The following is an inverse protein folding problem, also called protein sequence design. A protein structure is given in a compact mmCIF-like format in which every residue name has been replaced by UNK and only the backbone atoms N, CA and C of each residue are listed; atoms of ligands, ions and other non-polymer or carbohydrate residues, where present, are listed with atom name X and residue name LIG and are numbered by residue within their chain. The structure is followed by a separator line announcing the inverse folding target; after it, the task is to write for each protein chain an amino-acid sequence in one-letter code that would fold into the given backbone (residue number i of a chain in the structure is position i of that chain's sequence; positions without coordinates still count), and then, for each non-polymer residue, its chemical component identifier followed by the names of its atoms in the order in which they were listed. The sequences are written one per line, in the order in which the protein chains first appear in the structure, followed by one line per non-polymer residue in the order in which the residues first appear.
data_IF_946054592972
#
_entry.id   IF_946054592972
#
_cell.length_a   1.000
_cell.length_b   1.000
_cell.length_c   1.000
_cell.angle_alpha   90.00
_cell.angle_beta   90.00
_cell.angle_gamma   90.00
#
_symmetry.space_group_name_H-M   'P 1'
#
loop_
_entity.id
_entity.type
_entity.pdbx_description
1 polymer ?
#
# COMPACT_ATOMS: atom_id res chain seq x y z
N UNK A 1 -20.74 48.95 37.58
CA UNK A 1 -21.10 47.76 36.56
C UNK A 1 -21.15 47.65 35.02
N UNK A 2 -20.77 48.69 34.63
CA UNK A 2 -20.71 48.73 33.22
C UNK A 2 -18.93 48.44 33.27
N UNK A 3 -17.87 48.68 33.64
CA UNK A 3 -16.62 48.29 33.76
C UNK A 3 -16.33 46.91 34.06
N UNK A 4 -17.61 46.41 34.80
CA UNK A 4 -17.60 45.09 34.81
C UNK A 4 -17.89 43.65 33.69
N UNK A 5 -18.40 44.37 33.02
CA UNK A 5 -19.24 43.72 31.72
C UNK A 5 -18.33 43.99 30.50
N UNK A 6 -17.46 44.85 30.98
CA UNK A 6 -16.48 44.81 29.47
C UNK A 6 -15.33 43.73 30.01
N UNK A 7 -14.91 44.00 31.13
CA UNK A 7 -13.81 43.07 31.48
C UNK A 7 -13.98 41.79 31.37
N UNK A 8 -15.39 41.25 31.60
CA UNK A 8 -16.10 39.87 31.13
C UNK A 8 -16.57 39.36 29.75
N UNK A 9 -16.25 40.41 28.69
CA UNK A 9 -16.55 40.28 27.51
C UNK A 9 -15.06 40.56 26.59
N UNK A 10 -14.48 41.03 27.30
CA UNK A 10 -13.29 41.01 27.12
C UNK A 10 -12.02 39.41 27.49
N UNK A 11 -12.36 38.47 28.65
CA UNK A 11 -12.25 37.63 28.92
C UNK A 11 -12.85 36.51 28.06
N UNK A 12 -14.06 36.65 27.54
CA UNK A 12 -14.48 36.10 26.80
C UNK A 12 -14.26 35.80 25.24
N UNK A 13 -13.88 37.00 24.99
CA UNK A 13 -12.98 37.40 23.70
C UNK A 13 -11.21 36.14 23.80
N UNK A 14 -10.81 36.90 24.62
CA UNK A 14 -9.46 35.91 24.70
C UNK A 14 -10.01 34.23 24.65
N UNK A 15 -10.82 34.19 25.83
CA UNK A 15 -11.39 32.33 25.66
C UNK A 15 -11.49 32.11 24.39
N UNK A 16 -12.37 32.93 23.68
CA UNK A 16 -12.85 32.44 22.38
C UNK A 16 -11.44 32.54 21.05
N UNK A 17 -10.66 33.60 21.22
CA UNK A 17 -9.44 33.62 20.29
C UNK A 17 -8.16 32.43 21.00
N UNK A 18 -8.83 31.89 22.23
CA UNK A 18 -7.49 30.60 22.49
C UNK A 18 -8.31 29.47 22.24
N UNK A 19 -9.29 29.54 22.19
CA UNK A 19 -9.85 28.42 21.70
C UNK A 19 -9.88 27.96 20.48
N UNK A 20 -9.92 29.43 19.40
CA UNK A 20 -9.70 29.28 18.18
C UNK A 20 -8.32 29.04 17.94
N UNK A 21 -7.02 29.70 18.64
CA UNK A 21 -5.79 29.20 18.03
C UNK A 21 -5.36 27.80 18.32
N UNK A 22 -5.89 27.43 19.53
CA UNK A 22 -5.83 25.77 20.02
C UNK A 22 -6.65 24.99 18.87
N UNK A 23 -7.34 25.29 18.39
CA UNK A 23 -8.45 24.67 17.05
C UNK A 23 -7.71 25.00 15.85
N UNK A 24 -6.62 25.65 15.57
CA UNK A 24 -5.73 26.04 14.29
C UNK A 24 -4.89 25.49 14.26
N UNK A 25 -4.64 24.77 15.42
CA UNK A 25 -3.11 23.85 15.08
C UNK A 25 -3.42 22.54 15.36
N UNK A 26 -4.63 21.56 14.24
CA UNK A 26 -4.38 20.60 14.20
C UNK A 26 -2.88 19.55 13.14
N UNK A 27 -2.22 19.11 13.72
CA UNK A 27 -0.51 18.52 13.62
C UNK A 27 -0.97 17.98 11.50
N UNK A 28 -0.03 18.53 11.09
CA UNK A 28 -0.14 18.14 9.97
C UNK A 28 -0.75 16.10 9.54
N UNK A 29 0.09 15.53 10.77
CA UNK A 29 -0.61 13.97 10.77
C UNK A 29 -1.73 14.28 11.19
N UNK A 30 -2.62 14.55 12.36
CA UNK A 30 -3.92 14.63 12.40
C UNK A 30 -4.87 14.76 11.51
N UNK A 31 -4.28 15.77 11.08
CA UNK A 31 -5.39 16.30 9.47
C UNK A 31 -4.95 15.31 8.44
N UNK A 32 -3.70 14.44 8.47
CA UNK A 32 -3.58 13.76 7.33
C UNK A 32 -4.85 12.40 7.62
N UNK A 33 -4.54 11.93 8.95
CA UNK A 33 -5.58 10.80 9.42
C UNK A 33 -6.91 11.15 9.84
N UNK A 34 -7.07 11.98 9.38
CA UNK A 34 -8.61 12.51 9.79
C UNK A 34 -9.22 12.72 8.08
N UNK A 35 -8.69 13.11 7.27
CA UNK A 35 -8.91 12.84 6.02
C UNK A 35 -9.08 11.44 5.09
N UNK A 36 -7.80 10.45 5.62
CA UNK A 36 -7.72 8.98 5.66
C UNK A 36 -9.24 8.54 6.04
N UNK A 37 -9.79 9.00 7.28
CA UNK A 37 -10.43 8.31 7.72
C UNK A 37 -11.81 8.23 7.13
N UNK A 38 -12.28 9.97 6.80
CA UNK A 38 -12.97 9.92 5.82
C UNK A 38 -13.33 9.64 4.64
N UNK A 39 -12.11 8.87 4.10
CA UNK A 39 -12.24 8.48 2.65
C UNK A 39 -12.25 6.74 2.69
N UNK A 40 -11.96 6.34 4.05
CA UNK A 40 -12.16 4.94 4.57
C UNK A 40 -13.91 4.62 4.68
N UNK A 41 -14.12 5.62 5.36
CA UNK A 41 -15.26 5.69 6.00
C UNK A 41 -16.61 5.69 4.17
N UNK A 42 -16.38 6.23 3.82
CA UNK A 42 -16.75 6.59 2.45
C UNK A 42 -16.91 5.41 1.52
N UNK A 43 -15.60 4.80 1.26
CA UNK A 43 -15.02 3.69 0.63
C UNK A 43 -15.71 1.90 1.01
N UNK A 44 -15.86 2.24 2.54
CA UNK A 44 -16.35 1.08 3.19
C UNK A 44 -18.15 1.03 3.66
N UNK A 45 -18.82 2.38 3.34
CA UNK A 45 -19.89 2.34 3.44
C UNK A 45 -20.54 2.16 1.98
N UNK A 46 -20.24 2.30 1.08
CA UNK A 46 -20.51 2.11 -0.75
C UNK A 46 -20.42 0.75 -0.34
N UNK A 47 -19.08 -0.25 -0.05
CA UNK A 47 -18.60 -1.36 -0.21
C UNK A 47 -20.02 -2.37 0.43
N UNK A 48 -20.20 -1.85 1.64
CA UNK A 48 -21.16 -2.73 2.34
C UNK A 48 -22.43 -2.36 1.43
N UNK A 49 -22.83 -1.65 0.60
CA UNK A 49 -23.82 -1.95 -0.39
C UNK A 49 -23.85 -2.78 -1.48
N UNK A 50 -22.39 -3.46 -2.11
CA UNK A 50 -22.49 -4.78 -2.68
C UNK A 50 -21.81 -5.64 -2.15
N UNK A 51 -22.35 -5.91 -0.57
CA UNK A 51 -22.50 -6.88 0.14
C UNK A 51 -23.42 -7.94 -0.18
N UNK A 52 -23.38 -9.17 -0.40
CA UNK A 52 -25.12 -9.86 -1.03
C UNK A 52 -25.49 -10.39 0.47
N UNK A 53 -26.99 -10.20 0.27
CA UNK A 53 -27.59 -10.46 1.29
C UNK A 53 -28.35 -11.57 0.53
N UNK A 54 -28.05 -12.78 1.12
CA UNK A 54 -28.84 -13.72 -0.58
C UNK A 54 -29.10 -14.96 0.61
N UNK A 55 -30.14 -15.81 0.68
CA UNK A 55 -30.35 -16.59 1.13
C UNK A 55 -29.24 -17.95 1.14
N UNK A 56 -29.01 -18.18 -0.44
CA UNK A 56 -27.91 -19.14 -0.62
C UNK A 56 -26.64 -19.23 0.00
N UNK A 57 -25.64 -20.03 0.72
CA UNK A 57 -24.50 -20.05 1.60
C UNK A 57 -23.09 -19.46 0.30
N UNK A 58 -23.79 -20.03 -0.52
CA UNK A 58 -22.09 -19.08 -1.47
C UNK A 58 -22.43 -17.75 -2.35
N UNK A 59 -23.08 -16.93 -1.76
CA UNK A 59 -23.33 -15.71 -2.07
C UNK A 59 -23.44 -14.57 -0.83
N UNK A 60 -23.97 -15.48 0.46
CA UNK A 60 -24.21 -15.05 1.76
C UNK A 60 -23.13 -14.21 2.21
N UNK A 61 -23.01 -12.94 2.13
CA UNK A 61 -21.77 -12.05 2.78
C UNK A 61 -20.69 -11.52 1.75
N UNK A 62 -20.28 -12.36 0.91
CA UNK A 62 -19.80 -12.32 -0.29
C UNK A 62 -19.87 -10.84 -1.15
N UNK A 63 -19.11 -10.17 -1.25
CA UNK A 63 -19.25 -9.32 -2.48
C UNK A 63 -18.86 -8.82 -3.54
N UNK A 64 -19.96 -8.88 -4.51
CA UNK A 64 -20.25 -8.50 -6.07
C UNK A 64 -19.48 -7.27 -6.42
N UNK A 65 -18.28 -7.35 -7.49
CA UNK A 65 -17.49 -6.43 -7.91
C UNK A 65 -18.25 -5.22 -9.14
N UNK A 66 -18.74 -4.58 -8.98
CA UNK A 66 -19.17 -3.70 -10.15
C UNK A 66 -18.47 -3.54 -11.26
N UNK A 67 -17.42 -3.66 -11.33
CA UNK A 67 -16.22 -3.17 -12.97
C UNK A 67 -15.82 -4.82 -13.33
N UNK A 68 -16.66 -5.76 -12.54
CA UNK A 68 -16.02 -7.55 -13.23
C UNK A 68 -17.06 -8.16 -13.27
N UNK A 69 -18.43 -8.19 -12.47
CA UNK A 69 -19.34 -8.76 -12.18
C UNK A 69 -18.84 -10.63 -11.19
N UNK A 70 -17.70 -10.03 -10.61
CA UNK A 70 -17.13 -11.42 -9.72
C UNK A 70 -17.10 -11.20 -8.43
N UNK A 71 -17.07 -12.05 -7.88
CA UNK A 71 -16.73 -12.37 -6.17
C UNK A 71 -15.03 -12.60 -5.93
N UNK A 72 -14.20 -12.00 -5.46
CA UNK A 72 -12.92 -11.80 -5.39
C UNK A 72 -12.86 -12.95 -3.90
N UNK A 73 -12.17 -13.79 -4.18
CA UNK A 73 -11.76 -14.66 -3.10
C UNK A 73 -10.50 -14.01 -1.84
N UNK A 74 -9.81 -13.09 -2.89
CA UNK A 74 -8.78 -12.12 -1.94
C UNK A 74 -10.13 -10.88 -1.21
N UNK A 75 -11.54 -10.56 -1.14
CA UNK A 75 -12.23 -9.54 -0.48
C UNK A 75 -11.86 -10.18 0.93
N UNK A 76 -11.01 -10.93 1.80
CA UNK A 76 -10.79 -11.00 3.12
C UNK A 76 -9.68 -10.41 3.48
N UNK A 77 -9.07 -9.42 2.81
CA UNK A 77 -8.18 -7.90 3.08
C UNK A 77 -9.63 -6.99 3.39
N UNK A 78 -10.69 -6.81 3.21
CA UNK A 78 -11.75 -6.13 3.67
C UNK A 78 -11.99 -6.28 5.36
N UNK A 79 -11.66 -7.53 5.46
CA UNK A 79 -11.88 -7.64 7.30
C UNK A 79 -11.25 -6.59 8.23
N UNK A 80 -10.12 -5.94 7.54
CA UNK A 80 -9.53 -5.46 8.79
C UNK A 80 -10.02 -3.49 8.77
N UNK A 81 -10.49 -2.89 7.48
CA UNK A 81 -11.24 -1.95 7.30
C UNK A 81 -12.53 -1.90 7.93
N UNK A 82 -13.04 -3.11 8.06
CA UNK A 82 -14.73 -3.16 8.46
C UNK A 82 -13.87 -3.59 10.19
N UNK A 83 -13.43 -3.75 10.60
CA UNK A 83 -13.37 -4.43 12.13
C UNK A 83 -12.75 -2.71 12.27
N UNK A 84 -11.92 -2.05 11.97
CA UNK A 84 -11.58 -0.28 12.29
C UNK A 84 -12.55 0.21 12.26
N UNK A 85 -13.16 0.05 11.75
CA UNK A 85 -15.00 1.18 11.48
C UNK A 85 -15.33 0.57 12.59
N UNK A 86 -16.08 -0.19 13.01
CA UNK A 86 -16.74 -0.99 13.78
C UNK A 86 -16.80 -0.63 15.15
N UNK A 87 -14.88 -0.38 15.57
CA UNK A 87 -14.51 -0.23 16.98
C UNK A 87 -14.13 1.06 17.33
N UNK A 88 -13.92 1.93 15.45
CA UNK A 88 -14.22 3.59 16.23
C UNK A 88 -14.85 4.34 15.91
N UNK A 89 -16.19 3.64 15.65
CA UNK A 89 -17.64 4.71 15.25
C UNK A 89 -18.98 3.42 15.96
N UNK A 90 -18.17 2.58 16.58
CA UNK A 90 -19.54 1.71 17.54
C UNK A 90 -20.31 1.41 16.46
N UNK A 91 -20.62 1.42 15.28
CA UNK A 91 -21.29 1.43 14.45
C UNK A 91 -21.72 -0.48 13.91
N UNK A 92 -22.54 -1.15 14.32
CA UNK A 92 -22.43 -2.76 14.55
C UNK A 92 -23.20 -3.31 13.13
N UNK A 93 -23.17 -2.39 12.04
CA UNK A 93 -23.14 -2.41 10.34
C UNK A 93 -21.76 -3.18 9.96
N UNK A 94 -20.68 -2.45 10.47
CA UNK A 94 -19.19 -2.78 10.20
C UNK A 94 -19.27 -4.13 10.77
N UNK A 95 -19.19 -4.52 12.53
CA UNK A 95 -18.82 -5.97 12.73
C UNK A 95 -19.68 -6.93 11.65
N UNK A 96 -20.84 -6.60 11.82
CA UNK A 96 -21.96 -7.73 11.20
C UNK A 96 -21.51 -7.62 9.53
N UNK A 97 -20.92 -6.91 8.82
CA UNK A 97 -20.36 -7.00 7.65
C UNK A 97 -19.03 -8.01 7.71
N UNK A 98 -18.34 -7.76 8.81
CA UNK A 98 -16.77 -7.99 9.14
C UNK A 98 -17.31 -10.00 8.80
N UNK A 99 -18.08 -10.31 9.97
CA UNK A 99 -18.46 -11.13 9.81
C UNK A 99 -19.24 -12.11 9.83
N UNK A 100 -19.85 -11.55 8.35
CA UNK A 100 -20.62 -12.05 7.47
C UNK A 100 -19.16 -12.44 6.21
N UNK A 101 -18.43 -11.69 5.85
CA UNK A 101 -17.52 -11.42 5.08
C UNK A 101 -16.34 -13.14 5.38
N UNK A 102 -16.35 -12.79 6.83
CA UNK A 102 -14.76 -13.82 7.11
C UNK A 102 -16.35 -15.58 7.00
N UNK A 103 -17.31 -15.61 6.62
CA UNK A 103 -18.37 -16.48 7.04
C UNK A 103 -17.94 -17.20 5.29
N UNK A 104 -18.09 -15.84 4.30
CA UNK A 104 -18.11 -16.27 3.13
C UNK A 104 -16.75 -16.82 2.86
N UNK A 105 -15.67 -16.26 3.34
CA UNK A 105 -14.60 -16.81 3.31
C UNK A 105 -14.15 -18.17 3.05
N UNK A 106 -15.26 -18.97 3.42
CA UNK A 106 -15.02 -20.50 3.89
C UNK A 106 -15.38 -20.98 2.44
N UNK A 107 -16.29 -20.42 2.04
CA UNK A 107 -16.42 -20.76 0.37
C UNK A 107 -15.23 -20.78 -0.75
N UNK A 108 -14.22 -20.05 -0.05
CA UNK A 108 -12.67 -19.91 -0.63
C UNK A 108 -11.98 -20.67 0.28
N UNK A 109 -11.99 -20.94 0.92
CA UNK A 109 -11.25 -21.98 2.09
C UNK A 109 -10.89 -23.17 1.56
N UNK A 110 -9.31 -23.48 1.42
CA UNK A 110 -9.23 -25.10 1.03
C UNK A 110 -8.55 -25.74 2.06
N UNK A 111 -8.79 -27.16 1.95
CA UNK A 111 -8.05 -28.18 3.03
C UNK A 111 -6.50 -28.16 3.21
N UNK A 112 -6.26 -27.53 2.43
CA UNK A 112 -4.71 -27.45 2.87
C UNK A 112 -4.49 -25.99 4.20
N UNK A 113 -5.41 -25.27 4.18
CA UNK A 113 -5.44 -24.01 4.91
C UNK A 113 -5.34 -22.78 4.51
N UNK A 114 -5.07 -23.00 2.71
CA UNK A 114 -4.97 -21.45 1.55
C UNK A 114 -6.75 -20.83 1.55
N UNK A 115 -6.77 -19.88 1.34
CA UNK A 115 -7.88 -19.76 0.24
C UNK A 115 -7.46 -19.29 -1.45
N UNK A 116 -8.30 -19.52 -2.06
CA UNK A 116 -8.25 -19.33 -3.37
C UNK A 116 -8.15 -17.48 -3.59
N UNK A 117 -7.57 -16.94 -4.84
CA UNK A 117 -7.44 -16.24 -5.08
C UNK A 117 -8.89 -15.41 -5.90
N UNK A 118 -9.62 -16.54 -6.33
CA UNK A 118 -10.51 -16.13 -7.28
C UNK A 118 -11.30 -17.51 -7.14
N UNK A 119 -12.77 -16.94 -6.94
CA UNK A 119 -13.83 -18.17 -7.17
C UNK A 119 -13.84 -18.92 -8.22
N UNK A 120 -13.62 -18.70 -9.94
CA UNK A 120 -14.02 -19.76 -11.09
C UNK A 120 -12.89 -19.19 -11.87
N UNK A 121 -11.63 -18.83 -11.65
CA UNK A 121 -10.50 -18.15 -12.84
C UNK A 121 -9.51 -19.16 -12.70
N UNK A 122 -9.04 -19.21 -11.44
CA UNK A 122 -7.48 -18.96 -10.89
C UNK A 122 -7.68 -20.25 -9.96
N UNK A 123 -6.64 -20.71 -9.81
CA UNK A 123 -6.32 -22.26 -8.35
C UNK A 123 -5.25 -21.54 -7.56
N UNK A 124 -4.73 -20.28 -8.34
CA UNK A 124 -3.81 -19.34 -7.72
C UNK A 124 -4.43 -19.18 -6.28
N UNK A 125 -3.51 -19.63 -5.02
CA UNK A 125 -3.78 -19.44 -3.54
C UNK A 125 -2.79 -18.70 -2.70
N UNK A 126 -1.44 -18.10 -3.37
CA UNK A 126 -0.53 -17.59 -2.65
C UNK A 126 -1.04 -16.55 -2.30
N UNK A 127 -1.55 -15.89 -2.62
CA UNK A 127 -2.36 -14.58 -2.21
C UNK A 127 -3.23 -14.77 -0.54
N UNK A 128 -3.04 -16.02 0.01
CA UNK A 128 -3.51 -16.15 1.32
C UNK A 128 -2.51 -15.56 2.25
N UNK A 129 -1.51 -15.32 2.28
CA UNK A 129 -0.60 -14.46 2.70
C UNK A 129 -1.08 -12.99 3.14
N UNK A 130 -1.42 -12.51 2.40
CA UNK A 130 -2.28 -10.96 2.58
C UNK A 130 -3.63 -11.17 3.02
N UNK A 131 -4.42 -11.86 2.97
CA UNK A 131 -5.60 -12.27 3.68
C UNK A 131 -5.44 -12.66 5.06
N UNK A 132 -4.44 -12.97 5.50
CA UNK A 132 -3.88 -13.87 6.22
C UNK A 132 -3.08 -12.26 7.33
N UNK A 133 -2.35 -11.65 6.77
CA UNK A 133 -1.91 -10.38 7.63
C UNK A 133 -3.09 -9.68 7.93
N UNK A 134 -4.50 -9.43 6.86
CA UNK A 134 -5.15 -8.68 7.30
C UNK A 134 -6.21 -9.21 8.23
N UNK A 135 -6.30 -10.36 8.18
CA UNK A 135 -7.27 -11.20 9.87
C UNK A 135 -6.30 -11.21 10.87
N UNK A 136 -5.02 -11.27 10.92
CA UNK A 136 -4.02 -11.10 11.81
C UNK A 136 -4.15 -9.55 12.64
N UNK A 137 -4.22 -8.61 11.76
CA UNK A 137 -4.15 -7.31 12.11
C UNK A 137 -5.91 -6.75 12.62
N UNK A 138 -6.72 -7.51 11.74
CA UNK A 138 -7.98 -7.32 12.77
C UNK A 138 -8.00 -7.89 14.08
N UNK A 139 -7.50 -9.05 14.13
CA UNK A 139 -8.00 -9.86 15.11
C UNK A 139 -6.90 -8.72 16.27
N UNK A 140 -6.00 -8.77 16.24
CA UNK A 140 -4.66 -8.04 16.83
C UNK A 140 -5.05 -6.45 17.42
N UNK A 141 -5.82 -6.04 17.07
CA UNK A 141 -6.45 -4.39 17.19
C UNK A 141 -7.29 -4.45 17.34
N UNK A 142 -8.44 -5.35 17.09
CA UNK A 142 -10.34 -5.50 17.01
C UNK A 142 -10.76 -6.72 17.92
N UNK A 143 -9.65 -7.42 18.19
CA UNK A 143 -10.53 -9.00 18.68
C UNK A 143 -11.45 -8.75 19.67
N UNK A 144 -11.14 -7.88 20.48
CA UNK A 144 -12.33 -7.26 21.43
C UNK A 144 -13.74 -7.40 21.01
N UNK A 145 -14.23 -6.98 19.96
CA UNK A 145 -15.19 -6.90 20.02
C UNK A 145 -16.08 -8.70 19.49
N UNK A 146 -15.00 -9.29 19.29
CA UNK A 146 -15.74 -10.89 18.71
C UNK A 146 -16.05 -11.63 20.03
N UNK A 147 -16.94 -12.23 20.00
CA UNK A 147 -17.19 -13.52 20.95
C UNK A 147 -15.89 -14.31 20.75
N UNK A 148 -16.06 -15.06 21.60
CA UNK A 148 -14.93 -16.45 22.09
C UNK A 148 -14.97 -17.49 20.68
N UNK A 149 -15.82 -18.07 20.40
CA UNK A 149 -16.15 -18.54 19.25
C UNK A 149 -15.83 -18.60 17.93
N UNK A 150 -16.37 -17.26 17.82
CA UNK A 150 -15.91 -16.15 16.66
C UNK A 150 -14.37 -15.67 16.56
N UNK A 151 -13.66 -15.33 17.70
CA UNK A 151 -12.19 -15.36 17.93
C UNK A 151 -10.81 -16.28 17.96
N UNK A 152 -12.03 -17.47 18.18
CA UNK A 152 -10.73 -18.65 18.06
C UNK A 152 -11.26 -19.39 16.92
N UNK A 153 -11.91 -19.13 16.11
CA UNK A 153 -12.13 -20.31 14.58
C UNK A 153 -11.60 -19.04 13.75
N UNK A 154 -11.34 -17.90 13.32
CA UNK A 154 -10.32 -17.09 13.10
C UNK A 154 -9.18 -17.19 13.30
N UNK A 155 -8.71 -17.16 14.42
CA UNK A 155 -7.40 -17.76 14.96
C UNK A 155 -6.91 -19.39 14.35
N UNK A 156 -7.96 -19.97 14.47
CA UNK A 156 -7.60 -21.21 13.63
C UNK A 156 -7.14 -21.32 12.30
N UNK A 157 -7.77 -20.14 11.68
CA UNK A 157 -7.66 -19.86 10.12
C UNK A 157 -6.44 -18.96 10.05
N UNK A 158 -6.22 -18.53 11.35
CA UNK A 158 -4.40 -18.09 10.54
C UNK A 158 -3.47 -19.06 11.15
N UNK A 159 -3.79 -20.09 12.23
CA UNK A 159 -2.80 -21.23 12.08
C UNK A 159 -2.20 -21.95 10.44
N UNK A 160 -3.82 -22.21 10.20
CA UNK A 160 -4.01 -23.18 8.92
C UNK A 160 -3.11 -22.42 7.68
N UNK A 161 -3.55 -20.90 8.07
CA UNK A 161 -2.52 -20.35 7.01
C UNK A 161 -1.35 -20.40 7.12
N UNK A 162 -0.90 -20.12 8.20
CA UNK A 162 0.74 -20.16 8.49
C UNK A 162 1.49 -21.65 8.00
N UNK A 163 0.58 -22.56 8.27
CA UNK A 163 1.10 -24.12 7.98
C UNK A 163 1.16 -24.11 6.33
N UNK A 164 -0.13 -23.65 6.12
CA UNK A 164 0.10 -23.66 4.27
C UNK A 164 1.50 -22.75 3.72
N UNK A 165 1.99 -22.00 4.43
CA UNK A 165 2.90 -20.75 4.06
C UNK A 165 4.15 -21.97 4.12
N UNK A 166 4.44 -22.44 5.40
CA UNK A 166 5.25 -23.63 5.76
C UNK A 166 5.12 -25.00 4.92
N UNK A 167 4.04 -24.90 4.45
CA UNK A 167 4.18 -26.56 3.16
C UNK A 167 4.70 -25.96 1.86
N UNK A 168 4.42 -24.59 1.88
CA UNK A 168 4.46 -24.21 0.63
C UNK A 168 5.86 -23.67 -0.10
N UNK A 169 6.87 -23.59 0.72
CA UNK A 169 8.20 -22.99 0.50
C UNK A 169 8.64 -22.20 -1.28
N UNK A 170 7.63 -23.06 -2.04
CA UNK A 170 8.16 -22.54 -3.35
C UNK A 170 7.47 -21.58 -3.64
N UNK A 171 6.71 -20.96 -2.87
CA UNK A 171 5.77 -19.43 -3.00
C UNK A 171 6.35 -18.46 -2.62
N UNK A 172 6.77 -18.85 -0.94
CA UNK A 172 7.24 -18.46 -0.03
C UNK A 172 8.34 -17.89 1.08
N UNK A 173 9.10 -18.65 0.01
CA UNK A 173 10.36 -18.86 0.35
C UNK A 173 11.38 -19.00 -0.77
N UNK A 174 12.73 -18.78 -1.04
CA UNK A 174 13.53 -18.40 -2.49
C UNK A 174 14.75 -19.32 -2.43
N UNK A 175 14.98 -20.35 -1.41
CA UNK A 175 15.72 -21.24 -1.41
C UNK A 175 16.00 -22.40 -2.15
N UNK A 176 15.46 -22.56 -3.02
CA UNK A 176 15.03 -23.76 -3.80
C UNK A 176 15.32 -23.34 -4.93
N UNK A 177 16.33 -24.54 -5.42
CA UNK A 177 16.85 -24.05 -7.00
C UNK A 177 15.70 -25.09 -7.97
N UNK A 178 15.17 -23.97 -8.64
CA UNK A 178 14.12 -24.62 -10.20
C UNK A 178 12.50 -23.72 -9.77
N UNK A 179 12.65 -22.58 -8.85
CA UNK A 179 11.39 -21.59 -8.79
C UNK A 179 11.86 -20.43 -9.27
N UNK A 180 11.38 -20.72 -10.62
CA UNK A 180 11.86 -19.55 -11.53
C UNK A 180 11.04 -18.47 -11.49
N UNK A 181 9.70 -18.72 -10.71
CA UNK A 181 8.42 -18.22 -10.86
C UNK A 181 8.08 -16.93 -9.85
N UNK A 182 9.02 -16.70 -8.98
CA UNK A 182 8.24 -16.17 -7.64
C UNK A 182 8.47 -15.00 -7.90
N UNK A 183 7.69 -14.38 -7.28
CA UNK A 183 7.66 -13.04 -7.18
C UNK A 183 7.82 -12.67 -5.66
N UNK A 184 9.16 -11.48 -5.30
CA UNK A 184 9.46 -11.84 -4.16
C UNK A 184 8.46 -11.33 -2.77
N UNK A 185 7.40 -9.83 -3.50
CA UNK A 185 6.29 -9.81 -3.03
C UNK A 185 6.00 -11.25 -1.55
N UNK A 186 5.27 -12.32 -2.42
CA UNK A 186 5.09 -13.25 -1.53
C UNK A 186 6.03 -13.48 0.06
N UNK A 187 7.41 -13.29 -0.45
CA UNK A 187 8.36 -13.57 0.33
C UNK A 187 8.68 -12.78 1.57
N UNK A 188 8.25 -11.11 0.78
CA UNK A 188 8.39 -10.20 2.10
C UNK A 188 7.13 -10.33 3.00
N UNK A 189 6.47 -10.46 2.31
CA UNK A 189 5.15 -10.34 3.41
C UNK A 189 4.58 -11.84 4.52
N UNK A 190 5.84 -12.60 3.75
CA UNK A 190 5.28 -13.91 4.38
C UNK A 190 6.50 -13.77 5.72
N UNK A 191 7.50 -12.89 5.60
CA UNK A 191 7.87 -12.65 6.95
C UNK A 191 7.13 -11.75 7.97
N UNK A 192 6.26 -10.90 7.56
CA UNK A 192 5.47 -10.31 8.67
C UNK A 192 4.63 -11.51 9.00
N UNK A 193 3.61 -11.99 8.10
CA UNK A 193 2.69 -12.78 8.61
C UNK A 193 3.25 -13.71 9.15
N UNK A 194 4.10 -14.83 9.00
CA UNK A 194 4.40 -15.44 9.68
C UNK A 194 5.00 -15.47 11.11
N UNK A 195 5.32 -14.03 10.93
CA UNK A 195 6.20 -13.68 12.64
C UNK A 195 4.87 -13.04 13.60
N UNK A 196 4.43 -12.57 12.77
CA UNK A 196 2.70 -11.97 13.82
C UNK A 196 1.95 -13.30 13.97
N UNK A 197 1.79 -13.63 13.26
CA UNK A 197 0.83 -15.25 13.50
C UNK A 197 1.64 -15.89 14.80
N UNK A 198 2.91 -16.41 14.25
CA UNK A 198 3.50 -17.28 15.23
C UNK A 198 3.46 -16.65 16.76
N UNK A 199 3.55 -15.09 16.80
CA UNK A 199 3.88 -14.37 17.95
C UNK A 199 2.23 -14.73 18.91
N UNK A 200 1.35 -14.88 17.80
CA UNK A 200 -0.33 -14.79 18.91
C UNK A 200 -0.69 -15.78 18.80
N UNK A 201 -0.42 -16.77 18.08
CA UNK A 201 -1.19 -18.10 18.41
C UNK A 201 0.36 -19.00 19.06
N UNK A 202 1.82 -18.57 19.29
CA UNK A 202 2.22 -19.85 19.95
C UNK A 202 3.05 -20.50 19.05
N UNK A 203 3.45 -20.18 17.90
CA UNK A 203 4.06 -21.03 16.75
C UNK A 203 5.53 -20.75 16.80
N UNK A 204 6.56 -21.27 17.50
CA UNK A 204 7.70 -20.38 17.24
C UNK A 204 8.43 -21.37 16.00
N UNK A 205 8.02 -22.02 15.49
CA UNK A 205 8.38 -23.07 13.89
C UNK A 205 7.75 -21.88 12.87
N UNK A 206 6.69 -20.68 13.03
CA UNK A 206 6.46 -20.12 12.07
C UNK A 206 7.53 -18.45 12.52
N UNK A 207 7.31 -18.22 13.62
CA UNK A 207 8.48 -17.32 13.80
C UNK A 207 10.53 -17.55 13.38
N UNK A 208 10.57 -18.70 13.44
CA UNK A 208 11.86 -19.56 12.71
C UNK A 208 11.77 -19.52 11.54
N UNK A 209 10.76 -19.85 10.42
CA UNK A 209 10.39 -19.55 9.38
C UNK A 209 10.80 -18.24 8.59
N UNK A 210 10.06 -17.52 9.06
CA UNK A 210 9.77 -15.89 8.41
C UNK A 210 11.51 -15.10 9.10
N UNK A 211 11.88 -15.66 10.51
CA UNK A 211 13.83 -14.94 10.21
C UNK A 211 14.49 -15.72 9.00
N UNK A 212 14.10 -16.93 9.04
CA UNK A 212 15.17 -17.49 7.59
C UNK A 212 14.67 -16.57 6.14
N UNK A 213 13.45 -16.76 6.19
CA UNK A 213 13.22 -16.04 5.02
C UNK A 213 13.62 -14.07 4.77
N UNK A 214 13.41 -13.61 5.78
CA UNK A 214 13.95 -12.52 6.15
C UNK A 214 15.95 -12.49 5.99
N UNK A 215 16.33 -13.34 6.26
CA UNK A 215 17.97 -13.44 6.25
C UNK A 215 17.96 -13.92 4.48
N UNK A 216 17.38 -14.47 3.96
CA UNK A 216 17.34 -14.67 2.40
C UNK A 216 17.46 -13.53 1.79
N UNK A 217 15.61 -12.55 2.22
CA UNK A 217 15.52 -11.45 1.55
C UNK A 217 16.94 -10.35 1.37
N UNK A 218 17.86 -10.39 2.60
CA UNK A 218 18.82 -9.27 2.07
C UNK A 218 19.57 -9.36 1.48
N UNK A 219 19.83 -10.88 0.48
CA UNK A 219 20.33 -10.67 -0.65
C UNK A 219 19.47 -10.33 -1.78
N UNK A 220 18.13 -9.60 -1.71
CA UNK A 220 17.56 -9.28 -2.98
C UNK A 220 17.44 -7.65 -3.30
N UNK A 221 18.70 -7.02 -3.07
CA UNK A 221 18.37 -5.85 -2.97
C UNK A 221 19.78 -5.93 -4.23
N UNK A 222 19.64 -4.48 -4.91
CA UNK A 222 20.57 -3.85 -5.14
C UNK A 222 21.63 -3.35 -4.54
N UNK A 223 23.02 -3.71 -5.17
CA UNK A 223 24.15 -2.88 -5.14
C UNK A 223 24.72 -1.55 -4.88
N UNK A 224 24.30 -0.85 -5.88
CA UNK A 224 24.27 0.24 -6.17
C UNK A 224 23.45 1.94 -5.42
N UNK A 225 22.43 0.90 -5.66
CA UNK A 225 21.04 2.01 -5.49
C UNK A 225 19.72 1.52 -4.52
N UNK A 226 20.54 0.17 -4.03
CA UNK A 226 19.45 -0.84 -3.02
C UNK A 226 17.90 -0.72 -3.22
N UNK A 227 17.73 -1.06 -4.43
CA UNK A 227 16.11 -1.37 -5.31
C UNK A 227 15.77 -2.77 -4.53
N UNK A 228 15.26 -3.08 -3.79
CA UNK A 228 14.79 -4.88 -3.80
C UNK A 228 14.24 -5.21 -5.00
N UNK A 229 14.74 -6.30 -5.40
CA UNK A 229 14.95 -6.61 -6.85
C UNK A 229 13.94 -8.51 -6.77
N UNK A 230 13.32 -8.98 -7.83
CA UNK A 230 12.94 -10.26 -8.08
C UNK A 230 11.47 -10.05 -7.88
N UNK A 231 11.00 -8.90 -8.49
CA UNK A 231 9.62 -8.81 -9.42
C UNK A 231 9.28 -9.54 -10.75
N UNK A 232 8.66 -10.29 -11.59
CA UNK A 232 8.41 -10.71 -12.20
C UNK A 232 8.80 -12.03 -12.87
N UNK A 233 8.56 -12.34 -14.07
CA UNK A 233 8.07 -13.71 -14.36
C UNK A 233 9.67 -14.77 -14.27
N UNK A 234 10.65 -14.10 -14.04
CA UNK A 234 11.91 -14.29 -14.37
C UNK A 234 12.88 -14.22 -13.21
N UNK A 235 12.94 -14.16 -12.10
CA UNK A 235 13.16 -13.44 -10.55
C UNK A 235 14.68 -13.44 -10.91
N UNK A 236 15.36 -13.93 -11.49
CA UNK A 236 17.31 -14.54 -11.69
C UNK A 236 17.68 -13.73 -12.68
N UNK A 237 16.52 -13.33 -13.68
CA UNK A 237 17.12 -12.98 -15.40
C UNK A 237 17.05 -11.38 -15.50
N UNK A 238 18.18 -10.36 -16.14
CA UNK A 238 18.62 -9.47 -16.39
C UNK A 238 16.59 -9.46 -17.37
N UNK A 239 16.63 -7.83 -17.20
CA UNK A 239 15.41 -7.49 -18.00
C UNK A 239 16.34 -7.44 -19.74
N UNK A 240 15.18 -6.85 -20.30
CA UNK A 240 15.82 -6.44 -21.99
C UNK A 240 16.79 -5.32 -21.90
N UNK A 241 16.83 -4.44 -20.63
CA UNK A 241 18.04 -3.32 -20.01
C UNK A 241 18.97 -3.58 -19.81
N UNK A 242 19.15 -4.95 -19.41
CA UNK A 242 20.33 -5.76 -18.61
C UNK A 242 20.52 -5.23 -16.87
N UNK A 243 19.29 -4.67 -16.84
CA UNK A 243 19.09 -4.66 -15.29
C UNK A 243 18.46 -6.18 -14.33
N UNK A 244 18.78 -5.87 -13.15
CA UNK A 244 18.01 -7.12 -12.44
C UNK A 244 16.04 -6.44 -12.23
N UNK A 245 15.25 -7.50 -11.83
CA UNK A 245 13.57 -6.80 -11.92
C UNK A 245 13.65 -6.62 -10.90
N UNK A 246 13.46 -5.39 -10.79
CA UNK A 246 12.64 -4.46 -10.22
C UNK A 246 11.32 -3.77 -10.47
N UNK A 247 10.68 -4.17 -9.77
CA UNK A 247 8.89 -3.84 -10.21
C UNK A 247 8.55 -2.60 -8.60
N UNK A 248 8.69 -1.47 -8.80
CA UNK A 248 8.70 -0.31 -8.08
C UNK A 248 7.11 -0.23 -7.28
N UNK A 249 6.02 -0.59 -8.14
CA UNK A 249 4.91 -0.77 -7.12
C UNK A 249 4.61 -1.67 -6.27
N UNK A 250 5.19 -2.96 -6.54
CA UNK A 250 4.79 -4.01 -5.93
C UNK A 250 5.79 -3.99 -4.90
N UNK A 251 7.18 -3.18 -4.83
CA UNK A 251 8.23 -2.84 -3.87
C UNK A 251 7.19 -2.21 -2.69
N UNK A 252 6.65 -0.89 -3.10
CA UNK A 252 6.51 0.09 -2.42
C UNK A 252 4.71 -0.13 -1.49
N UNK A 253 4.19 -1.16 -2.26
CA UNK A 253 2.53 -1.35 -2.15
C UNK A 253 2.67 -2.47 -0.91
N UNK A 254 3.95 -3.66 -1.42
CA UNK A 254 3.20 -5.04 -0.67
C UNK A 254 4.79 -5.65 -0.49
N UNK A 255 6.29 -5.03 -0.51
CA UNK A 255 7.23 -6.09 -0.18
C UNK A 255 7.77 -4.69 1.04
N UNK A 256 8.23 -3.90 0.66
CA UNK A 256 8.95 -3.24 1.43
C UNK A 256 7.99 -2.76 3.15
N UNK A 257 6.91 -2.36 2.95
CA UNK A 257 6.02 -2.14 4.25
C UNK A 257 6.20 -2.58 5.08
N UNK A 258 6.21 -4.44 4.69
CA UNK A 258 6.05 -5.60 5.59
C UNK A 258 7.31 -5.89 5.97
N UNK A 259 8.01 -5.96 5.09
CA UNK A 259 9.56 -6.21 5.51
C UNK A 259 10.09 -5.35 6.52
N UNK A 260 9.38 -3.56 7.45
CA UNK A 260 9.58 -2.58 7.80
C UNK A 260 8.92 -3.16 9.19
N UNK A 261 7.13 -3.88 9.05
CA UNK A 261 6.86 -4.55 9.97
C UNK A 261 7.22 -5.72 10.64
N UNK A 262 7.87 -6.70 9.78
CA UNK A 262 8.76 -7.70 10.38
C UNK A 262 9.63 -6.86 11.39
N UNK A 263 10.83 -6.58 10.58
CA UNK A 263 11.94 -5.97 11.56
C UNK A 263 11.78 -5.45 12.98
N UNK A 264 10.65 -4.51 12.88
CA UNK A 264 10.51 -3.69 13.84
C UNK A 264 9.95 -4.56 14.79
N UNK A 265 9.16 -5.69 14.32
CA UNK A 265 8.97 -6.42 15.66
C UNK A 265 9.54 -7.44 15.77
N UNK A 266 10.65 -7.91 14.62
CA UNK A 266 11.65 -9.11 15.52
C UNK A 266 12.92 -8.45 15.64
N UNK A 267 12.57 -7.05 15.71
CA UNK A 267 14.14 -6.55 15.86
C UNK A 267 15.44 -6.84 15.42
N UNK A 268 15.00 -6.89 13.62
CA UNK A 268 16.09 -7.27 12.86
C UNK A 268 16.83 -5.62 12.22
N UNK A 269 17.71 -5.07 13.06
CA UNK A 269 18.24 -3.51 13.12
C UNK A 269 18.59 -3.60 11.32
N UNK A 270 19.28 -4.86 10.98
CA UNK A 270 20.20 -5.07 10.00
C UNK A 270 18.87 -4.81 8.89
N UNK A 271 18.25 -5.52 8.71
CA UNK A 271 17.00 -5.85 7.87
C UNK A 271 16.16 -3.83 7.47
N UNK A 272 16.06 -3.78 8.65
CA UNK A 272 15.74 -2.82 9.02
C UNK A 272 16.17 -1.49 8.28
N UNK A 273 17.33 -1.12 8.83
CA UNK A 273 18.57 -0.04 7.86
C UNK A 273 18.34 -0.79 6.32
N UNK A 274 18.53 -2.02 5.49
CA UNK A 274 18.49 -2.17 4.12
C UNK A 274 16.97 -1.71 3.89
N UNK A 275 16.11 -1.92 4.43
CA UNK A 275 14.71 -1.39 4.06
C UNK A 275 14.18 -0.17 3.94
N UNK A 276 15.10 0.78 5.09
CA UNK A 276 15.02 2.16 5.16
C UNK A 276 15.89 2.85 4.01
N UNK A 277 17.01 2.38 3.61
CA UNK A 277 17.99 2.90 2.54
C UNK A 277 16.81 2.97 0.79
N UNK A 278 16.14 1.18 1.37
CA UNK A 278 15.52 1.03 -0.34
C UNK A 278 14.08 1.95 -0.54
N UNK A 279 13.62 2.21 0.61
CA UNK A 279 12.24 3.13 0.58
C UNK A 279 12.86 4.67 0.45
N UNK A 280 13.82 5.23 1.29
CA UNK A 280 14.10 6.17 0.16
C UNK A 280 14.38 6.20 -1.05
N UNK A 281 14.92 5.53 -1.61
CA UNK A 281 15.58 5.04 -2.87
C UNK A 281 14.20 5.33 -3.91
N UNK A 282 13.29 4.16 -3.28
CA UNK A 282 12.21 4.38 -4.07
C UNK A 282 11.47 5.57 -4.21
N UNK A 283 11.21 6.49 -2.66
CA UNK A 283 10.44 7.45 -3.08
C UNK A 283 11.01 8.88 -3.86
N UNK A 284 12.63 8.31 -4.45
CA UNK A 284 13.01 9.65 -5.81
C UNK A 284 12.16 9.15 -7.04
N UNK A 285 10.89 8.19 -6.90
CA UNK A 285 10.19 8.14 -8.36
C UNK A 285 8.82 8.25 -7.78
N UNK A 286 8.50 9.40 -6.28
CA UNK A 286 6.82 9.72 -6.45
C UNK A 286 7.22 10.81 -7.24
N UNK A 287 6.00 11.03 -8.26
CA UNK A 287 5.53 12.47 -8.67
C UNK A 287 4.77 13.30 -8.12
N UNK A 288 5.14 14.31 -8.42
CA UNK A 288 4.50 15.44 -7.17
C UNK A 288 2.71 15.37 -7.25
N UNK A 289 2.46 14.57 -7.91
CA UNK A 289 0.89 14.46 -7.67
C UNK A 289 0.54 13.09 -6.61
N UNK A 290 1.29 12.33 -6.19
CA UNK A 290 1.60 11.48 -4.98
C UNK A 290 1.42 10.05 -6.21
N UNK A 291 1.49 9.82 -7.40
CA UNK A 291 1.79 8.72 -8.29
C UNK A 291 2.93 8.37 -7.53
N UNK A 292 3.14 7.13 -8.74
CA UNK A 292 4.58 6.17 -8.47
C UNK A 292 4.91 6.02 -9.99
N UNK A 293 6.22 6.60 -10.01
CA UNK A 293 6.76 6.10 -11.27
C UNK A 293 7.58 4.94 -12.36
N UNK A 294 6.80 4.07 -12.47
CA UNK A 294 7.05 2.80 -12.38
C UNK A 294 7.33 2.49 -13.95
N UNK A 295 7.65 3.56 -14.81
CA UNK A 295 7.59 3.40 -16.21
C UNK A 295 9.02 2.69 -16.56
N UNK A 296 9.88 2.57 -15.95
CA UNK A 296 11.18 1.62 -16.20
C UNK A 296 10.84 0.72 -15.39
N UNK A 297 10.59 0.19 -14.21
CA UNK A 297 10.64 -1.31 -13.95
C UNK A 297 9.84 -2.49 -14.60
N UNK A 298 9.70 -3.60 -14.15
CA UNK A 298 9.40 -4.49 -14.70
C UNK A 298 7.64 -4.20 -14.60
N UNK A 299 6.94 -4.90 -15.26
CA UNK A 299 5.38 -4.92 -15.28
C UNK A 299 4.94 -3.72 -15.41
N UNK A 300 5.65 -2.39 -15.77
CA UNK A 300 5.28 -0.86 -16.19
C UNK A 300 4.21 -1.28 -16.38
N UNK A 301 3.41 -1.32 -17.78
CA UNK A 301 2.14 -1.61 -18.93
C UNK A 301 1.12 -1.44 -17.31
N UNK A 302 1.36 -2.07 -16.83
CA UNK A 302 0.28 -3.33 -15.74
C UNK A 302 -0.48 -1.85 -14.59
N UNK A 303 0.80 -1.10 -14.23
CA UNK A 303 0.72 -0.39 -12.96
C UNK A 303 1.60 0.68 -12.74
N UNK A 304 0.46 1.43 -14.32
CA UNK A 304 1.32 2.92 -14.37
C UNK A 304 1.54 4.38 -14.12
N UNK A 305 0.44 4.32 -12.94
CA UNK A 305 -0.21 5.53 -12.67
C UNK A 305 -0.24 5.81 -10.76
N UNK A 306 -1.77 4.77 -10.23
CA UNK A 306 -1.68 4.84 -8.63
C UNK A 306 -1.05 3.99 -7.65
N UNK A 307 -0.85 3.33 -8.66
CA UNK A 307 -0.99 1.80 -7.50
C UNK A 307 -1.41 0.78 -8.41
N UNK A 308 -1.14 -0.58 -7.61
CA UNK A 308 -1.72 -1.46 -8.45
C UNK A 308 -3.03 -1.54 -8.16
N UNK A 309 -3.37 -2.50 -8.58
CA UNK A 309 -4.71 -3.62 -8.20
C UNK A 309 -4.55 -4.30 -6.42
N UNK A 310 -3.38 -3.88 -5.96
CA UNK A 310 -2.87 -4.55 -4.66
C UNK A 310 -2.38 -3.87 -3.62
N UNK A 311 -2.64 -1.90 -3.45
CA UNK A 311 -2.07 -1.80 -2.55
C UNK A 311 -2.41 -2.23 -1.21
N UNK A 312 -1.42 -3.03 -0.85
CA UNK A 312 -1.59 -3.51 0.85
C UNK A 312 -1.27 -2.74 1.42
N UNK A 313 0.13 -1.93 1.40
CA UNK A 313 0.87 -1.80 2.73
C UNK A 313 1.66 -0.37 2.71
N UNK A 314 1.31 0.41 1.66
CA UNK A 314 2.26 1.84 1.22
C UNK A 314 2.22 2.81 2.49
N UNK A 315 0.91 3.26 2.83
CA UNK A 315 0.69 4.39 3.76
C UNK A 315 1.28 3.66 5.20
N UNK A 316 1.11 2.21 5.78
CA UNK A 316 1.24 1.71 7.11
C UNK A 316 2.75 2.15 6.72
N UNK A 317 3.80 1.19 6.26
CA UNK A 317 5.26 1.06 6.11
C UNK A 317 5.65 2.16 5.98
N UNK A 318 5.58 3.28 5.16
CA UNK A 318 6.48 4.77 5.10
C UNK A 318 5.89 5.24 6.44
N UNK A 319 4.96 5.10 6.93
CA UNK A 319 4.24 5.75 8.28
C UNK A 319 5.03 5.02 9.21
N UNK A 320 5.31 3.96 9.61
CA UNK A 320 6.29 3.57 10.35
C UNK A 320 7.72 4.21 10.81
N UNK A 321 8.11 4.44 9.47
CA UNK A 321 9.37 5.07 9.26
C UNK A 321 9.60 6.66 9.71
N UNK A 322 8.47 7.15 9.51
CA UNK A 322 7.84 9.00 9.60
C UNK A 322 8.94 9.30 10.85
N UNK A 323 8.59 8.48 11.74
CA UNK A 323 9.17 9.63 13.11
C UNK A 323 10.51 10.05 12.60
N UNK A 324 11.67 9.09 11.53
CA UNK A 324 12.92 8.98 11.30
C UNK A 324 12.64 9.91 10.15
N UNK A 325 11.86 9.95 9.19
CA UNK A 325 11.57 10.22 7.89
C UNK A 325 10.34 11.55 7.69
N UNK A 326 10.25 12.66 8.48
CA UNK A 326 9.38 13.32 8.12
C UNK A 326 8.58 13.60 6.87
N UNK A 327 9.46 13.64 5.72
CA UNK A 327 8.84 13.75 4.55
C UNK A 327 8.32 12.30 3.78
N UNK A 328 7.88 11.01 4.63
CA UNK A 328 7.32 10.23 4.47
C UNK A 328 5.69 10.68 4.67
N UNK A 329 5.47 11.74 5.62
CA UNK A 329 4.09 11.65 5.87
C UNK A 329 3.37 12.75 4.64
N UNK A 330 4.64 12.91 3.78
CA UNK A 330 3.62 13.75 2.80
C UNK A 330 3.74 13.01 1.70
N UNK A 331 4.87 11.90 1.22
CA UNK A 331 4.29 11.32 0.23
C UNK A 331 2.91 10.59 0.79
N UNK A 332 2.70 10.07 1.79
CA UNK A 332 1.20 9.60 1.93
C UNK A 332 0.22 10.21 1.73
N UNK A 333 0.60 11.90 2.30
CA UNK A 333 -1.03 13.02 2.16
C UNK A 333 -1.39 13.11 0.83
N UNK A 334 0.04 13.02 -0.21
CA UNK A 334 -0.42 13.06 -1.62
C UNK A 334 -0.81 12.18 -2.52
N UNK A 335 -0.37 10.77 -2.23
CA UNK A 335 -0.93 9.64 -2.39
C UNK A 335 -2.68 9.21 -1.84
N UNK A 336 -2.93 10.23 -0.90
CA UNK A 336 -4.18 10.13 -0.40
C UNK A 336 -5.08 11.33 -1.44
N UNK A 337 -4.20 12.52 -1.54
CA UNK A 337 -5.39 13.21 -2.37
C UNK A 337 -5.59 12.65 -3.79
N UNK A 338 -4.71 12.09 -4.18
CA UNK A 338 -4.87 11.21 -5.79
C UNK A 338 -5.88 10.29 -5.10
N UNK A 339 -5.73 9.58 -4.48
CA UNK A 339 -6.88 7.90 -4.11
C UNK A 339 -8.47 9.09 -4.04
N UNK A 340 -8.49 10.14 -3.46
CA UNK A 340 -9.45 10.61 -3.34
C UNK A 340 -9.91 11.57 -5.08
N UNK A 341 -9.31 12.02 -5.44
CA UNK A 341 -9.27 12.74 -6.96
C UNK A 341 -10.30 10.85 -7.71
N UNK A 342 -9.40 9.98 -7.95
CA UNK A 342 -9.39 8.68 -8.45
C UNK A 342 -10.95 7.70 -7.61
N UNK A 343 -11.23 8.17 -6.46
CA UNK A 343 -12.79 7.81 -6.39
C UNK A 343 -13.93 8.15 -6.83
N UNK A 344 -14.81 7.83 -6.98
CA UNK A 344 -16.07 8.45 -7.64
C UNK A 344 -17.26 7.22 -7.20
N UNK A 345 -18.37 7.18 -7.23
CA UNK A 345 -19.31 6.82 -7.00
C UNK A 345 -19.27 5.72 -5.14
N UNK A 346 -18.09 6.22 -4.53
CA UNK A 346 -17.73 5.94 -3.10
C UNK A 346 -16.86 4.99 -3.30
N UNK A 347 -16.06 4.64 -4.46
CA UNK A 347 -15.46 3.61 -4.78
C UNK A 347 -14.33 4.16 -5.66
N UNK A 348 -13.19 3.28 -5.42
CA UNK A 348 -11.66 3.58 -6.26
C UNK A 348 -11.82 2.65 -7.30
N UNK A 349 -11.65 3.70 -8.35
CA UNK A 349 -10.81 3.77 -9.69
C UNK A 349 -9.86 2.89 -9.92
N UNK A 350 -9.71 1.76 -11.02
CA UNK A 350 -7.81 1.44 -11.13
C UNK A 350 -7.21 2.29 -12.26
N UNK A 351 -7.77 3.32 -12.45
CA UNK A 351 -7.12 4.56 -13.13
C UNK A 351 -7.86 5.58 -13.55
N UNK A 352 -7.68 6.86 -13.44
CA UNK A 352 -8.15 7.62 -14.16
C UNK A 352 -9.18 7.42 -15.59
N UNK A 353 -8.26 6.65 -16.40
CA UNK A 353 -9.28 6.48 -17.74
C UNK A 353 -9.71 5.89 -17.76
N UNK A 354 -10.33 4.83 -16.70
CA UNK A 354 -11.44 3.77 -16.61
C UNK A 354 -12.65 4.68 -16.34
N UNK A 355 -12.93 6.05 -15.66
CA UNK A 355 -14.10 7.18 -15.35
C UNK A 355 -14.49 7.48 -17.25
N UNK A 356 -13.14 8.07 -17.49
CA UNK A 356 -13.60 8.40 -19.33
C UNK A 356 -14.29 7.32 -20.12
N UNK A 357 -13.33 6.30 -19.92
CA UNK A 357 -14.23 4.88 -20.48
C UNK A 357 -15.47 4.02 -20.14
N UNK A 358 -15.62 4.60 -19.21
CA UNK A 358 -17.28 4.25 -18.72
C UNK A 358 -17.35 3.01 -18.12
N UNK A 359 -15.97 2.42 -17.91
CA UNK A 359 -15.42 1.26 -16.91
C UNK A 359 -16.15 1.66 -15.21
N UNK A 360 -16.56 0.88 -14.43
CA UNK A 360 -17.14 1.10 -13.28
C UNK A 360 -15.93 1.05 -12.01
N UNK A 361 -16.30 1.27 -10.83
CA UNK A 361 -14.85 1.34 -10.40
C UNK A 361 -14.97 -0.15 -9.60
N UNK A 362 -13.49 -0.65 -9.09
CA UNK A 362 -13.64 -1.74 -8.74
C UNK A 362 -13.37 -1.85 -7.42
N UNK A 363 -14.54 -3.25 -6.62
CA UNK A 363 -13.89 -3.45 -5.46
C UNK A 363 -12.90 -4.03 -5.26
N UNK A 364 -12.17 -4.57 -5.90
CA UNK A 364 -10.60 -5.13 -5.47
C UNK A 364 -9.57 -3.89 -5.25
N UNK A 365 -9.30 -2.88 -5.80
CA UNK A 365 -9.22 -2.16 -5.86
C UNK A 365 -9.30 -1.27 -4.46
N UNK A 366 -10.68 -1.15 -4.34
CA UNK A 366 -11.24 -0.33 -3.41
C UNK A 366 -10.80 -1.05 -2.13
N UNK A 367 -11.03 -2.58 -1.21
CA UNK A 367 -10.19 -2.89 -0.79
C UNK A 367 -9.11 -3.01 -0.03
N UNK A 368 -8.09 -3.19 -1.12
CA UNK A 368 -6.83 -3.11 -1.46
C UNK A 368 -5.85 -1.86 -0.28
N UNK A 369 -6.88 -0.67 -0.99
CA UNK A 369 -6.08 0.29 -0.77
C UNK A 369 -6.83 0.91 0.58
N UNK A 370 -8.10 0.33 1.35
CA UNK A 370 -9.07 0.77 2.20
C UNK A 370 -7.98 0.15 3.34
N UNK A 371 -7.33 -1.26 3.34
CA UNK A 371 -6.65 -1.83 3.90
C UNK A 371 -5.33 -0.89 4.22
N UNK A 372 -4.42 -0.76 3.33
CA UNK A 372 -3.64 0.52 3.24
C UNK A 372 -3.66 1.56 4.37
N UNK A 373 -4.87 2.06 4.20
CA UNK A 373 -5.22 3.18 5.13
C UNK A 373 -5.28 2.61 6.37
N UNK A 374 -6.04 1.79 6.74
CA UNK A 374 -6.02 1.15 7.92
C UNK A 374 -4.90 1.00 8.76
N UNK A 375 -4.09 -0.16 7.69
CA UNK A 375 -2.60 -0.22 8.66
C UNK A 375 -1.90 0.76 9.02
N UNK A 376 -2.01 1.98 8.18
CA UNK A 376 -1.61 3.07 8.67
C UNK A 376 -1.93 4.12 10.16
N UNK A 377 -3.53 3.87 10.07
CA UNK A 377 -4.63 4.30 11.03
C UNK A 377 -4.57 4.09 12.13
N UNK A 378 -4.03 2.54 12.15
CA UNK A 378 -3.36 2.02 13.10
C UNK A 378 -2.29 1.97 14.25
N UNK A 379 -1.30 2.56 13.83
CA UNK A 379 -0.19 3.51 14.10
C UNK A 379 -0.34 4.38 15.08
N UNK A 380 0.50 4.53 16.18
CA UNK A 380 0.90 5.84 17.10
C UNK A 380 0.53 7.08 16.16
N UNK A 381 -0.35 7.83 16.59
CA UNK A 381 -0.64 9.41 15.97
C UNK A 381 1.35 10.08 16.39
N UNK A 382 2.15 10.76 15.43
CA UNK A 382 2.90 11.38 15.07
C UNK A 382 3.09 12.79 15.83
N UNK A 383 3.64 13.61 16.41
CA UNK A 383 4.04 14.73 16.36
C UNK A 383 4.49 15.72 15.48
N UNK A 384 3.94 15.38 13.97
CA UNK A 384 4.56 16.05 13.03
C UNK A 384 3.70 17.18 12.48
N UNK A 385 3.93 18.54 12.40
CA UNK A 385 3.25 19.63 12.36
C UNK A 385 2.81 20.28 11.01
N UNK A 386 3.92 20.38 10.29
CA UNK A 386 4.47 20.57 8.73
C UNK A 386 4.72 19.55 7.98
N UNK A 387 4.34 19.36 6.85
CA UNK A 387 4.74 19.17 5.56
C UNK A 387 6.07 19.41 5.36
N UNK A 388 6.90 18.16 4.54
CA UNK A 388 8.33 18.16 4.33
C UNK A 388 8.54 18.33 2.54
N UNK A 389 9.38 18.63 2.02
CA UNK A 389 10.03 19.01 0.43
C UNK A 389 9.94 17.59 0.48
N UNK A 390 9.14 16.79 -0.38
CA UNK A 390 9.60 15.24 -1.39
C UNK A 390 10.84 15.61 -2.15
N UNK A 391 11.74 14.23 -2.39
CA UNK A 391 12.57 14.40 -3.63
C UNK A 391 12.52 15.06 -4.79
N UNK A 392 11.65 14.98 -5.20
CA UNK A 392 11.01 15.60 -6.94
C UNK A 392 10.41 16.87 -6.64
N UNK A 393 10.24 17.56 -5.68
CA UNK A 393 10.38 19.18 -5.17
C UNK A 393 11.43 19.77 -5.20
N UNK A 394 12.73 19.05 -5.31
CA UNK A 394 14.01 19.96 -4.74
C UNK A 394 14.34 19.58 -6.47
N UNK A 395 15.35 21.02 -6.60
CA UNK A 395 16.20 21.19 -7.72
C UNK A 395 17.43 20.53 -7.32
N UNK A 396 17.75 18.92 -8.17
CA UNK A 396 19.60 18.61 -7.98
C UNK A 396 19.98 18.32 -9.34
N UNK A 397 19.77 18.85 -10.56
CA UNK A 397 20.01 18.82 -11.80
C UNK A 397 20.16 17.35 -12.68
N UNK A 398 20.59 16.59 -11.99
CA UNK A 398 20.55 15.10 -12.43
C UNK A 398 21.37 13.68 -11.36
N UNK A 399 20.54 13.19 -11.49
CA UNK A 399 20.75 11.97 -10.63
C UNK A 399 20.78 10.64 -11.49
N UNK A 400 21.47 9.96 -11.60
CA UNK A 400 21.67 8.41 -12.15
C UNK A 400 21.73 7.12 -11.21
N UNK A 401 20.55 6.71 -11.36
CA UNK A 401 20.13 5.20 -10.51
C UNK A 401 21.33 4.09 -11.79
N UNK A 402 22.37 3.69 -11.23
CA UNK A 402 22.57 2.76 -12.03
C UNK A 402 22.48 1.50 -12.26
N UNK A 403 21.39 0.77 -11.17
CA UNK A 403 21.61 -0.95 -11.19
C UNK A 403 19.95 -0.59 -12.08
N UNK A 404 19.23 0.03 -12.45
CA UNK A 404 17.87 0.82 -13.33
C UNK A 404 18.40 0.98 -14.43
N UNK A 405 19.45 1.67 -14.70
CA UNK A 405 20.12 2.55 -15.85
C UNK A 405 19.05 3.62 -16.51
N UNK A 406 18.33 4.57 -15.31
CA UNK A 406 17.78 5.57 -15.21
C UNK A 406 18.42 6.82 -14.29
N UNK A 407 18.22 7.92 -15.52
CA UNK A 407 18.27 9.24 -15.15
C UNK A 407 17.27 9.80 -14.68
N UNK A 408 17.32 10.84 -13.50
CA UNK A 408 16.42 11.73 -12.90
C UNK A 408 17.07 13.07 -13.20
N UNK A 409 16.27 14.06 -13.58
CA UNK A 409 16.06 15.40 -14.51
C UNK A 409 15.58 16.15 -13.59
N UNK A 410 16.30 17.34 -12.79
CA UNK A 410 15.77 18.61 -12.22
C UNK A 410 15.93 19.72 -12.01
N UNK A 411 15.55 20.53 -12.92
CA UNK A 411 15.66 21.75 -13.12
C UNK A 411 14.90 22.69 -13.15
N UNK A 412 14.51 23.52 -12.46
CA UNK A 412 13.78 24.67 -12.05
C UNK A 412 11.85 23.75 -11.78
N UNK A 413 10.92 23.99 -12.40
CA UNK A 413 9.70 23.39 -12.30
C UNK A 413 9.48 22.28 -13.20
N UNK A 414 10.78 21.48 -13.97
CA UNK A 414 10.75 20.47 -14.74
C UNK A 414 10.97 19.36 -13.93
N UNK A 415 10.82 18.19 -13.98
CA UNK A 415 11.00 17.07 -13.73
C UNK A 415 11.16 16.01 -14.63
N UNK A 416 12.70 15.40 -15.45
CA UNK A 416 12.41 14.45 -16.92
C UNK A 416 12.63 12.93 -15.85
N UNK A 417 12.71 12.09 -16.39
CA UNK A 417 12.82 10.93 -16.37
C UNK A 417 13.17 10.14 -17.53
N UNK A 418 15.10 9.41 -17.88
CA UNK A 418 14.77 9.04 -19.48
C UNK A 418 15.49 7.47 -18.75
N UNK A 419 15.20 6.81 -18.71
CA UNK A 419 15.67 5.23 -19.31
C UNK A 419 17.22 5.69 -20.03
N UNK A 420 17.96 4.74 -19.43
CA UNK A 420 18.95 4.66 -20.49
C UNK A 420 18.87 4.32 -21.23
N UNK A 421 18.28 4.67 -22.73
CA UNK A 421 18.76 4.35 -24.27
C UNK A 421 19.91 5.14 -24.91
N UNK A 422 20.30 5.79 -23.92
CA UNK A 422 21.38 6.95 -24.35
C UNK A 422 22.88 6.42 -24.78
N UNK A 423 23.15 5.29 -24.72
CA UNK A 423 24.44 4.76 -24.79
C UNK A 423 25.02 5.39 -26.73
N UNK A 424 23.95 5.79 -27.77
CA UNK A 424 24.36 5.97 -29.05
C UNK A 424 23.69 7.32 -29.55
N UNK A 425 23.08 8.50 -28.64
CA UNK A 425 22.78 9.61 -28.77
C UNK A 425 23.04 10.60 -28.17
N UNK A 426 24.56 10.98 -28.97
CA UNK A 426 25.12 12.48 -28.71
C UNK A 426 23.85 13.24 -29.01
N UNK A 427 23.34 13.23 -27.53
CA UNK A 427 22.39 14.75 -26.71
C UNK A 427 22.91 15.73 -26.94
N UNK A 428 23.08 16.17 -28.31
CA UNK A 428 22.62 18.43 -28.09
C UNK A 428 21.65 18.81 -27.62
N UNK A 429 21.32 18.35 -26.80
CA UNK A 429 19.68 18.79 -25.84
C UNK A 429 20.53 20.52 -25.48
N UNK A 430 20.38 21.61 -26.94
CA UNK A 430 20.24 22.78 -26.90
C UNK A 430 18.14 22.64 -26.59
N UNK A 431 18.15 22.76 -25.26
CA UNK A 431 17.26 23.49 -24.21
C UNK A 431 17.17 24.84 -24.55
N UNK A 432 17.56 25.29 -25.82
CA UNK A 432 17.12 26.64 -25.64
C UNK A 432 15.65 27.16 -25.30
N UNK A 433 15.42 27.29 -23.49
CA UNK A 433 14.23 27.74 -23.32
C UNK A 433 13.96 29.25 -23.41
N UNK A 434 13.06 29.38 -24.18
CA UNK A 434 12.30 30.57 -23.58
C UNK A 434 11.06 30.39 -22.73
N UNK A 435 11.35 30.98 -21.31
CA UNK A 435 10.16 30.63 -20.50
C UNK A 435 8.51 31.08 -20.84
N UNK A 436 8.27 30.45 -19.96
CA UNK A 436 6.69 30.97 -19.27
C UNK A 436 5.52 30.46 -19.83
N UNK A 437 5.12 29.57 -20.70
CA UNK A 437 4.03 29.29 -21.66
C UNK A 437 3.49 27.66 -22.03
N UNK A 438 4.68 26.79 -21.56
CA UNK A 438 4.76 25.44 -21.78
C UNK A 438 4.45 23.96 -20.63
N UNK A 439 4.89 24.29 -20.03
CA UNK A 439 4.15 23.39 -19.04
C UNK A 439 3.27 22.64 -18.39
N UNK A 440 2.38 23.43 -18.78
CA UNK A 440 0.80 23.13 -18.83
C UNK A 440 0.15 22.43 -19.72
N UNK A 441 0.78 22.33 -20.92
CA UNK A 441 0.06 21.47 -21.82
C UNK A 441 0.45 20.09 -23.18
N UNK A 442 1.38 19.85 -22.48
CA UNK A 442 2.11 18.51 -22.68
C UNK A 442 1.31 17.20 -22.70
N UNK A 443 0.12 16.91 -23.64
CA UNK A 443 0.13 15.37 -23.07
C UNK A 443 1.31 14.65 -23.86
N UNK A 444 1.00 13.48 -22.87
CA UNK A 444 1.91 12.25 -23.38
C UNK A 444 1.79 11.84 -24.60
N UNK A 445 0.91 11.90 -25.38
CA UNK A 445 0.85 11.44 -26.99
C UNK A 445 1.71 12.65 -27.60
N UNK A 446 2.39 13.71 -27.30
CA UNK A 446 3.39 14.62 -28.17
C UNK A 446 5.01 13.77 -28.21
N UNK A 447 5.04 12.95 -27.03
CA UNK A 447 6.30 12.58 -26.98
C UNK A 447 6.79 11.76 -27.59
N UNK A 448 5.74 11.24 -28.57
CA UNK A 448 6.60 10.06 -29.65
C UNK A 448 6.62 10.65 -30.68
N UNK A 449 7.77 11.12 -30.97
CA UNK A 449 8.26 11.48 -32.30
C UNK A 449 8.84 10.09 -33.09
N UNK A 450 8.18 9.99 -34.59
CA UNK A 450 8.56 8.55 -34.99
C UNK A 450 9.83 8.53 -35.47
N UNK A 451 10.67 7.46 -34.98
CA UNK A 451 12.01 7.78 -35.53
C UNK A 451 12.24 7.63 -36.92
N UNK A 452 12.63 8.15 -37.99
CA UNK A 452 13.12 7.99 -39.13
C UNK A 452 14.53 7.09 -39.15
#
# INVERSE_FOLDING_TARGET
MRSLILVLLLLNALFLSAQEATNNNLSFDNSLRTESEKLLTEWMDTFLTYQCDNLHPSLNGGVLCPACARMHGRIGDAVLPLMYLADKTHKEKYLLAAKRLMAWMENVHLPNGSWMNDVHVSDWNGTTVFASIALYEALHYHGHLLDDSTRNHWKQRLIEAGEFMLATPFIYSRKREGMRNMNVNYSASATYALYAIGEMCNRPDFQKEARQIAADLKNFFTENDTFLYGEGPNISSKTKNGCLPVDLLYNVEESLPYMVYYALMAKDTDLLTLVDRSMATHLEFMLPDGAWDNSWGTRSFKWTYWGGRTSDGFMGGYYAMAAQHPEYLEAIHRNIQLLKKATSEGLLYGGMHYRVSGIAPCIHHTFGHAKAITSFLELPPLNITSSQELPRDKTYDLKYFKDIHTWLISQGPCVLHSPDMMQNIKLKVLIRWEAHSLCYGIHRQDLFLPLQ
#
